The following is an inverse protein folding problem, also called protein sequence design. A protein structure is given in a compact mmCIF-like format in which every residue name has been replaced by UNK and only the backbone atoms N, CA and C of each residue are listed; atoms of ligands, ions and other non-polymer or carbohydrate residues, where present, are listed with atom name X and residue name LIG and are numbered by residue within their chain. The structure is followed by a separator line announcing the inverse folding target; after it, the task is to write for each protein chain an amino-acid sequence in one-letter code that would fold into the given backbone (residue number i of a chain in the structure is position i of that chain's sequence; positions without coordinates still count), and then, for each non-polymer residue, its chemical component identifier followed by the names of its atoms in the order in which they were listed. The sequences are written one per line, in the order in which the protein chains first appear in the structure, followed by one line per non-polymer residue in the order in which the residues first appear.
data_IF_686817602664
#
_entry.id   IF_686817602664
#
_cell.length_a   1.000
_cell.length_b   1.000
_cell.length_c   1.000
_cell.angle_alpha   90.00
_cell.angle_beta   90.00
_cell.angle_gamma   90.00
#
_symmetry.space_group_name_H-M   'P 1'
#
loop_
_entity.id
_entity.type
_entity.pdbx_description
1 polymer ?
#
# COMPACT_ATOMS: atom_id res chain seq x y z
N UNK A 1 -24.44 -14.34 -17.88
CA UNK A 1 -23.15 -14.14 -18.67
C UNK A 1 -22.26 -15.24 -18.20
N UNK A 2 -22.00 -16.02 -18.48
CA UNK A 2 -21.10 -17.00 -19.08
C UNK A 2 -19.61 -16.76 -17.95
N UNK A 3 -19.08 -17.05 -17.18
CA UNK A 3 -17.69 -17.26 -16.50
C UNK A 3 -16.63 -18.04 -17.32
N UNK A 4 -16.25 -16.98 -17.71
CA UNK A 4 -15.02 -17.41 -18.76
C UNK A 4 -13.73 -18.31 -18.00
N UNK A 5 -13.48 -19.49 -18.24
CA UNK A 5 -12.64 -20.71 -17.74
C UNK A 5 -11.53 -19.94 -17.29
N UNK A 6 -11.05 -20.13 -16.29
CA UNK A 6 -9.79 -19.36 -15.83
C UNK A 6 -8.86 -20.00 -16.40
N UNK A 7 -7.19 -19.59 -17.22
CA UNK A 7 -6.29 -20.63 -17.90
C UNK A 7 -5.98 -21.02 -16.56
N UNK A 8 -5.50 -22.75 -16.51
CA UNK A 8 -4.71 -23.06 -15.52
C UNK A 8 -3.10 -22.95 -16.17
N UNK A 9 -2.85 -21.39 -15.58
CA UNK A 9 -1.30 -21.69 -15.91
C UNK A 9 -0.74 -22.89 -14.86
N UNK A 10 -0.37 -23.82 -15.53
CA UNK A 10 0.94 -24.82 -15.09
C UNK A 10 2.35 -24.30 -14.90
N UNK A 11 2.63 -23.46 -14.12
CA UNK A 11 4.27 -22.93 -14.29
C UNK A 11 4.88 -23.94 -14.54
N UNK A 12 4.97 -25.44 -14.36
CA UNK A 12 5.80 -26.24 -14.49
C UNK A 12 7.40 -26.14 -14.17
N UNK A 13 7.48 -25.17 -12.60
CA UNK A 13 8.49 -25.19 -12.07
C UNK A 13 8.92 -26.18 -11.64
N UNK A 14 9.96 -26.78 -11.69
CA UNK A 14 10.28 -27.70 -10.73
C UNK A 14 10.77 -27.44 -8.97
N UNK A 15 10.06 -28.29 -8.40
CA UNK A 15 10.02 -28.23 -6.90
C UNK A 15 11.49 -27.99 -6.54
N UNK A 16 11.45 -27.08 -5.21
CA UNK A 16 12.96 -26.42 -4.55
C UNK A 16 13.15 -28.30 -4.38
N UNK A 17 14.37 -28.40 -4.51
CA UNK A 17 14.93 -29.83 -3.10
C UNK A 17 14.77 -29.81 -2.02
N UNK A 18 14.69 -30.66 -1.02
CA UNK A 18 14.81 -30.21 0.32
C UNK A 18 15.73 -28.92 1.27
N UNK A 19 16.54 -29.10 0.57
CA UNK A 19 17.42 -28.56 1.50
C UNK A 19 17.40 -26.76 1.26
N UNK A 20 16.62 -26.86 -0.59
CA UNK A 20 16.74 -25.14 -0.52
C UNK A 20 15.61 -24.93 -0.09
N UNK A 21 14.29 -25.58 0.33
CA UNK A 21 13.45 -25.39 0.89
C UNK A 21 13.39 -24.69 2.50
N UNK A 22 14.76 -25.57 3.10
CA UNK A 22 15.14 -25.28 4.25
C UNK A 22 15.89 -23.87 4.22
N UNK A 23 16.76 -23.51 3.31
CA UNK A 23 17.18 -22.22 3.34
C UNK A 23 16.48 -20.79 3.40
N UNK A 24 15.70 -21.25 2.15
CA UNK A 24 14.36 -20.41 2.06
C UNK A 24 13.61 -19.93 3.46
N UNK A 25 13.10 -21.02 3.57
CA UNK A 25 12.47 -20.88 5.37
C UNK A 25 13.34 -19.94 6.65
N UNK A 26 14.92 -20.11 6.37
CA UNK A 26 15.76 -19.74 7.23
C UNK A 26 16.36 -18.16 6.62
N UNK A 27 15.78 -17.75 5.45
CA UNK A 27 16.63 -16.80 4.93
C UNK A 27 14.80 -15.53 5.48
N UNK A 28 14.05 -16.25 5.25
CA UNK A 28 12.96 -15.57 4.86
C UNK A 28 12.53 -15.25 7.07
N UNK A 29 12.57 -16.05 7.92
CA UNK A 29 12.52 -15.93 8.87
C UNK A 29 13.81 -14.87 9.44
N UNK A 30 15.07 -15.01 9.31
CA UNK A 30 15.88 -13.77 9.45
C UNK A 30 15.22 -12.54 9.04
N UNK A 31 15.15 -12.54 7.81
CA UNK A 31 14.16 -11.02 6.95
C UNK A 31 13.65 -10.78 8.13
N UNK A 32 11.88 -11.44 8.28
CA UNK A 32 11.28 -10.77 9.23
C UNK A 32 11.71 -10.78 10.20
N UNK A 33 12.82 -11.38 11.61
CA UNK A 33 13.15 -11.04 12.40
C UNK A 33 13.68 -9.47 12.24
N UNK A 34 14.48 -9.77 11.26
CA UNK A 34 15.52 -7.79 10.99
C UNK A 34 14.05 -7.30 11.11
N UNK A 35 13.33 -7.10 10.43
CA UNK A 35 12.69 -6.17 10.21
C UNK A 35 11.68 -6.19 11.64
N UNK A 36 11.13 -7.25 12.09
CA UNK A 36 10.57 -6.82 14.09
C UNK A 36 11.44 -6.22 14.55
N UNK A 37 12.50 -6.32 14.77
CA UNK A 37 13.77 -5.03 15.53
C UNK A 37 13.97 -4.17 14.51
N UNK A 38 13.75 -3.83 13.62
CA UNK A 38 14.01 -2.53 13.32
C UNK A 38 12.38 -1.64 12.88
N UNK A 39 10.86 -2.27 13.20
CA UNK A 39 10.25 -1.64 13.83
C UNK A 39 10.30 -0.57 14.54
N UNK A 40 10.23 -1.26 15.98
CA UNK A 40 10.48 -0.03 17.12
C UNK A 40 11.57 1.19 16.29
N UNK A 41 12.74 1.45 15.90
CA UNK A 41 13.34 2.16 15.82
C UNK A 41 13.46 2.67 14.57
N UNK A 42 12.12 2.40 13.35
CA UNK A 42 11.79 3.21 12.56
C UNK A 42 10.23 4.38 12.93
N UNK A 43 9.59 3.65 14.11
CA UNK A 43 8.70 4.20 14.42
C UNK A 43 9.10 5.36 15.10
N UNK A 44 9.89 5.45 16.01
CA UNK A 44 10.86 6.07 16.52
C UNK A 44 11.66 7.23 15.70
N UNK A 45 12.24 7.05 14.50
CA UNK A 45 12.05 7.73 13.55
C UNK A 45 10.94 8.86 12.83
N UNK A 46 9.71 7.55 12.61
CA UNK A 46 8.85 8.79 12.26
C UNK A 46 8.23 9.57 13.27
N UNK A 47 8.17 9.06 14.75
CA UNK A 47 7.97 9.95 15.54
C UNK A 47 8.34 11.07 15.42
N UNK A 48 9.91 10.93 15.98
CA UNK A 48 10.60 12.42 15.95
C UNK A 48 10.42 13.05 14.44
N UNK A 49 10.20 12.92 13.57
CA UNK A 49 10.44 13.18 12.04
C UNK A 49 9.07 14.07 12.15
N UNK A 50 8.33 13.71 12.84
CA UNK A 50 6.48 13.89 12.89
C UNK A 50 6.64 15.43 13.96
N UNK A 51 7.57 15.55 14.40
CA UNK A 51 8.02 17.05 15.30
C UNK A 51 8.09 17.87 13.87
N UNK A 52 8.79 17.50 13.17
CA UNK A 52 8.95 18.68 12.02
C UNK A 52 7.66 18.82 11.30
N UNK A 53 7.50 17.57 10.60
CA UNK A 53 6.38 17.08 9.63
C UNK A 53 4.75 16.48 10.50
N UNK A 54 4.12 17.32 11.28
CA UNK A 54 3.13 16.73 11.96
C UNK A 54 2.00 15.40 10.74
N UNK A 55 2.09 15.32 9.68
CA UNK A 55 1.61 14.33 8.95
C UNK A 55 1.88 12.91 9.32
N UNK A 56 3.30 12.47 9.83
CA UNK A 56 4.08 11.21 10.20
C UNK A 56 3.27 10.90 11.12
N UNK A 57 2.92 11.49 12.08
CA UNK A 57 1.90 11.43 13.49
C UNK A 57 0.83 10.73 12.97
N UNK A 58 -0.15 10.87 11.90
CA UNK A 58 -1.36 10.39 11.75
C UNK A 58 -1.19 9.13 11.47
N UNK A 59 -2.88 8.40 12.23
CA UNK A 59 -2.91 7.62 12.19
C UNK A 59 -1.57 6.40 11.90
N UNK A 60 -0.40 6.37 12.53
CA UNK A 60 0.44 5.63 12.57
C UNK A 60 0.11 3.91 12.58
N UNK A 61 -0.81 3.22 13.01
CA UNK A 61 -1.11 2.06 13.03
C UNK A 61 -1.75 1.88 11.57
N UNK A 62 -1.72 2.44 10.45
CA UNK A 62 -2.46 2.10 9.34
C UNK A 62 -1.17 1.66 8.84
N UNK A 63 0.28 2.35 9.19
CA UNK A 63 1.69 1.91 8.84
C UNK A 63 1.85 0.62 9.51
N UNK A 64 1.20 -0.53 10.11
CA UNK A 64 1.48 -1.76 10.67
C UNK A 64 0.69 -2.55 10.28
N UNK A 65 0.01 -1.84 9.00
CA UNK A 65 -1.15 -2.70 8.36
C UNK A 65 -3.06 -2.80 9.51
N UNK A 66 -2.92 -2.01 10.76
CA UNK A 66 -4.11 -1.95 11.31
C UNK A 66 -4.59 -1.13 10.73
N UNK A 67 -6.05 -0.60 9.94
CA UNK A 67 -6.86 0.22 9.59
C UNK A 67 -8.24 0.21 10.10
N UNK A 68 -8.21 1.28 11.84
CA UNK A 68 -9.69 0.71 12.63
C UNK A 68 -10.26 1.55 11.86
N UNK A 69 -11.89 1.15 11.94
CA UNK A 69 -12.93 2.21 11.64
C UNK A 69 -12.91 2.70 9.90
N UNK A 70 -12.22 1.72 8.95
CA UNK A 70 -12.11 2.02 7.57
C UNK A 70 -12.83 0.82 7.03
N UNK A 71 -14.29 0.61 6.24
CA UNK A 71 -14.50 -0.12 6.05
C UNK A 71 -14.19 -0.52 4.31
N UNK A 72 -14.22 -1.87 4.29
CA UNK A 72 -13.34 -2.28 3.16
C UNK A 72 -14.03 -1.60 1.78
N UNK A 73 -12.99 -1.39 0.48
CA UNK A 73 -13.63 -0.47 -0.55
C UNK A 73 -13.70 -1.19 -1.73
N UNK A 74 -14.99 -2.28 -1.75
CA UNK A 74 -15.01 -3.16 -3.13
C UNK A 74 -15.19 -2.85 -3.90
N UNK A 75 -14.83 -3.04 -5.17
CA UNK A 75 -14.73 -2.57 -6.74
C UNK A 75 -13.73 -0.90 -6.58
N UNK A 76 -13.21 -0.38 -5.82
CA UNK A 76 -12.69 0.41 -5.66
C UNK A 76 -11.10 0.38 -6.55
N UNK A 77 -10.59 1.29 -7.40
CA UNK A 77 -9.09 1.28 -8.11
C UNK A 77 -8.32 1.28 -7.20
N UNK A 78 -7.47 1.05 -6.62
CA UNK A 78 -5.91 1.07 -5.81
C UNK A 78 -5.01 1.30 -6.77
N UNK A 79 -4.51 3.01 -6.14
CA UNK A 79 -3.71 3.83 -6.96
C UNK A 79 -2.81 4.13 -5.74
N UNK A 80 -1.65 3.52 -5.85
CA UNK A 80 -0.43 3.88 -4.78
C UNK A 80 0.48 5.39 -5.64
N UNK A 81 0.75 6.03 -4.48
CA UNK A 81 1.86 6.96 -5.06
C UNK A 81 2.48 7.63 -3.66
N UNK A 82 4.23 7.23 -3.56
CA UNK A 82 4.51 7.39 -2.88
C UNK A 82 5.15 8.27 -1.98
N UNK A 83 5.14 9.20 -3.00
CA UNK A 83 5.80 10.71 -2.73
C UNK A 83 4.67 11.69 -3.62
N UNK A 84 5.36 12.96 -3.33
CA UNK A 84 4.62 13.70 -3.83
C UNK A 84 4.52 14.47 -5.37
N UNK A 85 5.96 13.83 -5.93
CA UNK A 85 5.94 14.03 -7.25
C UNK A 85 5.26 12.84 -8.35
N UNK A 86 5.45 11.66 -7.44
CA UNK A 86 4.06 10.73 -8.42
C UNK A 86 2.38 10.69 -7.75
N UNK A 87 2.76 11.49 -6.69
CA UNK A 87 0.75 12.06 -6.13
C UNK A 87 0.35 13.28 -7.45
N UNK A 88 1.57 14.11 -7.69
CA UNK A 88 0.88 14.90 -8.82
C UNK A 88 0.71 14.16 -10.58
N UNK A 89 1.91 13.36 -10.87
CA UNK A 89 2.26 12.58 -11.53
C UNK A 89 0.82 11.48 -12.04
N UNK A 90 0.21 11.10 -11.20
CA UNK A 90 -1.14 10.72 -11.30
C UNK A 90 -2.46 11.45 -11.44
N UNK A 91 -2.06 13.03 -11.26
CA UNK A 91 -3.13 13.69 -11.56
C UNK A 91 -4.25 13.29 -12.94
N UNK A 92 -3.63 13.60 -13.80
CA UNK A 92 -4.20 13.07 -15.54
C UNK A 92 -4.61 12.03 -15.44
N UNK A 93 -4.17 10.93 -15.08
CA UNK A 93 -4.37 9.84 -15.10
C UNK A 93 -6.11 9.15 -13.88
N UNK A 94 -6.10 9.85 -12.96
CA UNK A 94 -7.01 9.85 -12.08
C UNK A 94 -8.37 10.71 -12.49
N UNK A 95 -7.89 12.23 -13.55
CA UNK A 95 -8.94 12.82 -14.10
C UNK A 95 -9.73 12.12 -15.05
N UNK A 96 -9.15 11.15 -16.37
CA UNK A 96 -9.23 10.15 -16.97
C UNK A 96 -9.98 9.53 -16.90
N UNK A 97 -9.96 8.71 -15.52
CA UNK A 97 -10.95 7.10 -15.23
C UNK A 97 -11.66 7.79 -14.99
N UNK A 98 -12.08 8.99 -13.79
CA UNK A 98 -13.39 9.58 -13.69
C UNK A 98 -13.84 10.17 -14.62
N UNK A 99 -13.51 10.74 -15.82
CA UNK A 99 -14.68 11.02 -17.14
C UNK A 99 -14.96 9.13 -17.76
N UNK A 100 -14.26 8.42 -18.14
CA UNK A 100 -14.79 7.45 -18.32
C UNK A 100 -15.65 6.72 -17.53
N UNK A 101 -15.18 6.88 -16.11
CA UNK A 101 -16.64 6.08 -15.35
C UNK A 101 -16.42 6.87 -13.91
N UNK A 102 -17.73 7.73 -13.75
CA UNK A 102 -18.01 8.58 -12.79
C UNK A 102 -18.24 8.41 -11.52
N UNK A 103 -18.62 6.94 -11.78
CA UNK A 103 -18.85 6.24 -10.24
C UNK A 103 -17.79 5.64 -9.59
N UNK A 104 -16.39 5.67 -10.01
CA UNK A 104 -15.25 5.22 -9.67
C UNK A 104 -14.97 5.63 -8.61
N UNK A 105 -14.37 4.65 -7.36
CA UNK A 105 -13.78 4.86 -6.36
C UNK A 105 -12.62 4.85 -6.17
N UNK A 106 -11.09 5.79 -5.73
CA UNK A 106 -10.34 5.44 -5.40
C UNK A 106 -9.95 4.81 -4.10
N UNK A 107 -8.92 4.14 -3.76
CA UNK A 107 -7.98 4.10 -2.51
C UNK A 107 -7.04 4.31 -2.93
N UNK A 108 -6.29 5.51 -2.39
CA UNK A 108 -5.49 6.14 -2.45
C UNK A 108 -4.39 5.84 -1.16
N UNK A 109 -2.93 5.21 -1.69
CA UNK A 109 -1.75 4.74 -0.38
C UNK A 109 -0.67 5.56 -0.72
N UNK A 110 0.21 6.06 0.32
CA UNK A 110 0.76 6.96 0.13
C UNK A 110 1.97 6.47 1.52
N UNK A 111 3.19 6.96 0.69
CA UNK A 111 5.04 6.55 2.01
C UNK A 111 4.89 8.01 2.73
N UNK A 112 4.76 9.27 1.93
CA UNK A 112 4.92 10.27 2.67
C UNK A 112 3.86 11.35 2.75
N UNK A 113 4.33 11.92 3.87
CA UNK A 113 3.19 13.00 4.61
C UNK A 113 2.90 14.10 3.70
N UNK A 114 3.42 14.64 2.94
CA UNK A 114 3.38 15.38 1.60
C UNK A 114 2.77 14.68 0.31
N UNK A 115 3.00 13.58 0.12
CA UNK A 115 2.66 12.94 -0.67
C UNK A 115 0.66 12.54 -0.43
N UNK A 116 0.86 12.63 0.88
CA UNK A 116 -0.48 12.16 1.41
C UNK A 116 -1.50 13.35 1.07
N UNK A 117 -0.42 14.78 1.79
CA UNK A 117 -1.24 16.39 1.65
C UNK A 117 -2.03 16.13 0.04
N UNK A 118 -1.12 16.08 -0.66
CA UNK A 118 -1.64 16.30 -1.98
C UNK A 118 -2.37 15.12 -2.41
N UNK A 119 -2.72 13.87 -2.10
CA UNK A 119 -3.59 13.30 -2.71
C UNK A 119 -4.71 13.81 -2.06
N UNK A 120 -5.48 14.22 -1.16
CA UNK A 120 -6.42 14.77 -0.74
C UNK A 120 -7.29 15.53 -1.45
N UNK A 121 -6.29 16.43 -3.08
CA UNK A 121 -6.93 16.90 -4.12
C UNK A 121 -7.08 15.96 -5.41
N UNK A 122 -6.91 15.01 -5.19
CA UNK A 122 -7.68 13.74 -5.88
C UNK A 122 -8.57 13.17 -5.86
N UNK A 123 -9.02 13.18 -4.21
CA UNK A 123 -10.20 12.09 -3.40
C UNK A 123 -11.68 13.26 -3.75
N UNK A 124 -12.95 12.14 -4.19
CA UNK A 124 -13.92 12.90 -3.50
C UNK A 124 -14.62 11.71 -2.72
N UNK A 125 -15.88 12.13 -2.39
CA UNK A 125 -16.87 11.80 -1.72
C UNK A 125 -16.74 9.66 -1.99
N UNK A 126 -16.72 8.80 -1.28
CA UNK A 126 -16.35 7.78 -1.28
C UNK A 126 -15.59 7.54 -1.67
N UNK A 127 -14.22 7.86 -1.86
CA UNK A 127 -12.60 7.61 -1.91
C UNK A 127 -12.35 7.52 -0.16
N UNK A 128 -11.07 6.49 -0.58
CA UNK A 128 -10.65 6.03 0.60
C UNK A 128 -9.13 6.61 0.54
N UNK A 129 -8.47 7.06 1.68
CA UNK A 129 -7.32 7.10 1.64
C UNK A 129 -6.36 6.87 3.04
N UNK A 130 -5.10 5.84 3.07
CA UNK A 130 -4.62 5.36 3.41
C UNK A 130 -2.82 5.34 3.60
N UNK A 131 -2.29 5.18 4.76
CA UNK A 131 -0.67 4.86 4.60
C UNK A 131 -0.92 3.50 4.19
N UNK A 132 0.11 3.49 3.06
CA UNK A 132 0.91 1.69 2.96
C UNK A 132 1.50 1.40 4.01
N UNK A 133 1.44 -0.02 4.52
CA UNK A 133 2.04 -0.59 5.11
C UNK A 133 3.53 -0.92 5.54
N UNK A 134 4.19 -1.21 6.36
CA UNK A 134 5.87 -1.69 5.94
C UNK A 134 5.42 -3.24 6.01
N UNK A 135 6.60 -3.56 5.00
CA UNK A 135 6.79 -5.12 4.72
C UNK A 135 7.65 -5.33 6.33
#
# INVERSE_FOLDING_TARGET
MPRLPRPHIDTGAPRPAWPARLWQGLVLWAYASVLRLATPLYLLRLWRRGKTEAGYRFRLMERLGFYPGRPPLPGAVWLHAVSLGETRAALPLVEALRRAHPDLRLLLTHGTATGRSAGRRLMQDGDGQVWLPYD
#
